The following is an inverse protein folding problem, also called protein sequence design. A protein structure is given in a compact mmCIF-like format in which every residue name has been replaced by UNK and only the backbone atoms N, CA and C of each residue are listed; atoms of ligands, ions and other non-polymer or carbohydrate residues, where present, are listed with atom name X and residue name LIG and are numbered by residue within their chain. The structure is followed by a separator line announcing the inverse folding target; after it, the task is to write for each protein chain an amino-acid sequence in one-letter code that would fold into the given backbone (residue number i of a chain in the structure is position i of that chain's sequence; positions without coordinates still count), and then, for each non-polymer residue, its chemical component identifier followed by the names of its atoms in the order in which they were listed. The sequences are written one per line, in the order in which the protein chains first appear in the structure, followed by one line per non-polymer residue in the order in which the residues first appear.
data_IF_773387176650
#
_entry.id   IF_773387176650
#
_cell.length_a   1.000
_cell.length_b   1.000
_cell.length_c   1.000
_cell.angle_alpha   90.00
_cell.angle_beta   90.00
_cell.angle_gamma   90.00
#
_symmetry.space_group_name_H-M   'P 1'
#
loop_
_entity.id
_entity.type
_entity.pdbx_description
1 polymer ?
#
# COMPACT_ATOMS: atom_id res chain seq x y z
N UNK A 1 -2.45 10.10 17.07
CA UNK A 1 -1.53 11.66 16.79
C UNK A 1 -2.08 12.35 16.16
N UNK A 2 -1.48 13.84 16.15
CA UNK A 2 -1.95 14.25 15.01
C UNK A 2 -1.49 14.14 13.68
N UNK A 3 -2.61 14.50 12.64
CA UNK A 3 -2.02 14.81 11.20
C UNK A 3 -0.70 15.33 11.02
N UNK A 4 -0.40 16.36 11.44
CA UNK A 4 1.03 16.82 11.53
C UNK A 4 2.20 16.17 12.22
N UNK A 5 2.05 15.89 13.13
CA UNK A 5 3.00 14.62 14.07
C UNK A 5 3.51 13.50 13.07
N UNK A 6 2.27 12.97 12.51
CA UNK A 6 1.88 12.22 11.79
C UNK A 6 2.84 12.22 10.48
N UNK A 7 2.52 13.33 9.50
CA UNK A 7 3.21 13.52 8.67
C UNK A 7 4.54 13.81 8.94
N UNK A 8 4.98 14.30 10.07
CA UNK A 8 6.59 14.27 10.21
C UNK A 8 7.35 12.79 10.58
N UNK A 9 6.91 11.86 10.92
CA UNK A 9 7.25 10.41 11.14
C UNK A 9 6.76 9.81 10.17
N UNK A 10 5.89 9.82 9.00
CA UNK A 10 5.92 9.14 7.64
C UNK A 10 7.00 9.88 6.97
N UNK A 11 7.88 11.36 6.39
CA UNK A 11 8.44 11.52 6.21
C UNK A 11 10.06 11.11 6.39
N UNK A 12 10.14 11.17 7.72
CA UNK A 12 11.26 10.39 7.90
C UNK A 12 11.57 9.24 7.72
N UNK A 13 10.63 8.24 7.84
CA UNK A 13 10.43 6.81 8.01
C UNK A 13 10.39 6.57 6.47
N UNK A 14 9.99 7.51 5.52
CA UNK A 14 10.14 7.50 3.95
C UNK A 14 11.77 7.55 3.82
N UNK A 15 12.04 8.78 3.88
CA UNK A 15 13.74 9.04 3.56
C UNK A 15 14.29 7.90 4.26
N UNK A 16 14.30 7.76 5.28
CA UNK A 16 15.22 6.46 5.92
C UNK A 16 14.97 5.09 5.42
N UNK A 17 14.34 4.83 4.21
CA UNK A 17 13.63 3.24 3.59
C UNK A 17 14.29 4.10 1.71
N UNK A 18 14.76 4.89 1.49
CA UNK A 18 14.62 4.80 0.18
C UNK A 18 13.55 5.67 -0.37
N UNK A 19 12.67 5.94 0.30
CA UNK A 19 11.54 6.39 -0.50
C UNK A 19 10.49 7.37 -0.56
N UNK A 20 11.33 8.86 -0.25
CA UNK A 20 11.34 10.04 -0.74
C UNK A 20 9.86 10.59 -1.67
N UNK A 21 9.34 11.00 -1.38
CA UNK A 21 8.55 11.54 -2.15
C UNK A 21 9.57 12.01 -3.30
N UNK A 22 9.41 12.01 -4.68
CA UNK A 22 9.73 12.07 -6.08
C UNK A 22 11.09 10.88 -5.99
N UNK A 23 11.41 10.15 -4.99
CA UNK A 23 12.79 9.35 -5.14
C UNK A 23 11.70 7.97 -5.88
N UNK A 24 10.59 7.70 -5.53
CA UNK A 24 9.67 6.31 -6.03
C UNK A 24 8.95 6.96 -6.64
N UNK A 25 8.42 6.56 -7.93
CA UNK A 25 7.17 6.64 -8.77
C UNK A 25 5.84 6.60 -8.36
N UNK A 26 6.03 6.13 -7.03
CA UNK A 26 4.30 6.33 -6.47
C UNK A 26 4.36 7.03 -5.69
N UNK A 27 5.51 7.63 -5.45
CA UNK A 27 5.19 8.54 -4.07
C UNK A 27 5.51 10.12 -4.98
N UNK A 28 4.42 10.76 -5.18
CA UNK A 28 4.77 12.32 -5.79
C UNK A 28 5.55 13.25 -5.29
N UNK A 29 6.62 14.16 -6.03
CA UNK A 29 7.16 14.85 -5.27
C UNK A 29 6.90 16.01 -4.20
N UNK A 30 5.76 16.40 -4.38
CA UNK A 30 4.65 17.05 -3.31
C UNK A 30 3.98 16.90 -2.48
N UNK A 31 3.72 15.15 -2.55
CA UNK A 31 3.08 14.27 -1.36
C UNK A 31 3.00 14.96 -0.24
N UNK A 32 1.77 14.87 0.38
CA UNK A 32 1.71 15.40 1.74
C UNK A 32 0.29 14.97 2.21
N UNK A 33 0.72 13.76 3.34
CA UNK A 33 -0.64 13.03 3.64
C UNK A 33 -1.71 13.64 4.24
N UNK A 34 -3.22 13.71 3.39
CA UNK A 34 -4.03 14.72 4.30
C UNK A 34 -5.43 13.24 5.42
N UNK A 35 -4.91 12.03 5.02
CA UNK A 35 -5.49 11.22 6.71
C UNK A 35 -4.25 10.15 6.89
N UNK A 36 -4.30 9.58 8.19
CA UNK A 36 -3.45 8.80 8.60
C UNK A 36 -3.97 7.44 8.03
N UNK A 37 -3.22 6.06 7.40
CA UNK A 37 -3.65 4.87 6.98
C UNK A 37 -3.19 4.07 8.13
N UNK A 38 -4.16 3.65 8.75
CA UNK A 38 -4.06 2.48 10.00
C UNK A 38 -3.87 1.08 9.34
N UNK A 39 -2.69 0.20 9.82
CA UNK A 39 -3.08 -0.83 9.49
C UNK A 39 -2.70 -1.79 10.07
N UNK A 40 -3.42 -3.01 10.27
CA UNK A 40 -2.90 -4.34 11.41
C UNK A 40 -3.16 -5.70 11.08
N UNK A 41 -2.16 -6.55 11.38
CA UNK A 41 -2.15 -7.80 11.36
C UNK A 41 -2.54 -8.38 12.91
N UNK A 42 -3.82 -8.84 12.73
CA UNK A 42 -3.88 -9.07 14.17
C UNK A 42 -3.92 -7.87 14.90
N UNK A 43 -3.27 -8.19 16.27
CA UNK A 43 -3.17 -7.78 17.21
C UNK A 43 -1.31 -6.37 16.83
N UNK A 44 -0.78 -6.48 15.60
CA UNK A 44 0.06 -6.03 15.81
C UNK A 44 -0.04 -4.79 14.12
N UNK A 45 -0.04 -3.77 14.79
CA UNK A 45 -0.21 -2.39 13.98
C UNK A 45 1.23 -2.33 13.11
N UNK A 46 0.97 -2.01 11.47
CA UNK A 46 2.14 -1.40 10.84
C UNK A 46 2.30 -0.26 10.83
N UNK A 47 4.07 0.24 11.74
CA UNK A 47 4.42 1.40 12.49
C UNK A 47 5.07 1.97 11.51
N UNK A 48 5.06 2.44 10.00
CA UNK A 48 6.27 3.13 9.19
C UNK A 48 7.74 2.49 9.08
N UNK A 49 7.47 1.08 8.87
CA UNK A 49 8.76 0.34 9.07
C UNK A 49 8.81 -0.85 9.61
N UNK A 50 8.19 -1.31 10.46
CA UNK A 50 8.33 -2.15 11.84
C UNK A 50 8.46 -3.49 11.27
N UNK A 51 9.17 -4.75 11.21
CA UNK A 51 9.44 -5.56 10.64
C UNK A 51 8.48 -7.02 11.07
N UNK A 52 7.32 -7.16 9.77
CA UNK A 52 6.78 -8.44 10.06
C UNK A 52 7.07 -9.83 9.46
N UNK A 53 7.02 -11.11 9.82
CA UNK A 53 7.71 -12.24 9.38
C UNK A 53 6.41 -13.02 8.52
N UNK A 54 6.48 -13.38 7.85
CA UNK A 54 5.47 -14.50 6.55
C UNK A 54 4.62 -14.88 7.38
N UNK A 55 5.09 -15.18 8.64
CA UNK A 55 3.79 -16.06 9.41
C UNK A 55 3.02 -15.47 9.90
N UNK A 56 3.08 -13.69 10.09
CA UNK A 56 2.35 -13.16 10.80
C UNK A 56 1.21 -12.38 9.56
N UNK A 57 1.37 -11.90 8.27
CA UNK A 57 1.08 -11.79 7.29
C UNK A 57 0.14 -12.47 6.55
N UNK A 58 -0.36 -13.36 6.86
CA UNK A 58 -0.96 -14.56 6.12
C UNK A 58 -2.16 -14.41 5.95
N UNK A 59 -3.36 -13.42 6.66
CA UNK A 59 -4.66 -13.19 6.35
C UNK A 59 -4.39 -11.94 5.99
N UNK A 60 -5.42 -11.54 5.39
CA UNK A 60 -5.51 -10.04 5.07
C UNK A 60 -5.64 -9.22 6.40
N UNK A 61 -5.00 -7.59 6.40
CA UNK A 61 -5.25 -7.11 7.49
C UNK A 61 -6.10 -6.06 7.32
N UNK A 62 -6.73 -5.79 8.88
CA UNK A 62 -7.46 -4.78 9.00
C UNK A 62 -7.15 -3.14 8.69
N UNK A 63 -7.87 -2.43 7.90
CA UNK A 63 -7.52 -1.18 7.08
C UNK A 63 -8.13 -0.32 8.30
N UNK A 64 -8.01 0.99 8.80
CA UNK A 64 -8.56 2.07 9.09
C UNK A 64 -8.04 3.46 8.36
N UNK A 65 -8.86 4.43 8.40
CA UNK A 65 -8.43 5.77 8.17
C UNK A 65 -9.50 6.65 8.50
N UNK A 66 -8.97 8.10 8.64
CA UNK A 66 -10.22 8.97 8.82
C UNK A 66 -10.46 9.75 7.78
N UNK A 67 -11.97 10.13 7.50
CA UNK A 67 -12.00 10.87 6.27
C UNK A 67 -11.31 12.24 6.09
N UNK A 68 -10.75 13.10 4.95
CA UNK A 68 -10.29 14.38 5.08
C UNK A 68 -11.45 15.28 5.42
N UNK A 69 -10.67 16.14 5.91
CA UNK A 69 -11.61 17.46 6.41
C UNK A 69 -12.29 18.16 5.11
N UNK A 70 -12.10 18.11 4.10
CA UNK A 70 -12.71 18.55 3.17
C UNK A 70 -13.74 17.38 1.92
N UNK A 71 -13.33 16.32 2.14
CA UNK A 71 -14.28 15.24 1.48
C UNK A 71 -15.51 15.02 1.76
N UNK A 72 -15.99 14.79 0.53
CA UNK A 72 -17.80 14.81 1.01
C UNK A 72 -18.07 13.47 1.68
N UNK A 73 -19.56 13.36 1.98
CA UNK A 73 -19.58 11.80 2.13
C UNK A 73 -19.94 10.58 1.49
N UNK A 74 -19.87 11.02 -0.20
CA UNK A 74 -19.93 10.18 -1.10
C UNK A 74 -18.15 9.99 -1.07
N UNK A 75 -17.70 10.71 -0.75
CA UNK A 75 -15.97 10.55 -0.96
C UNK A 75 -15.53 8.66 -0.66
N UNK A 76 -15.13 8.16 -1.68
CA UNK A 76 -14.48 6.78 -2.10
C UNK A 76 -12.95 6.92 -2.30
N UNK A 77 -12.46 5.71 -2.01
CA UNK A 77 -10.77 5.50 -1.79
C UNK A 77 -10.52 3.96 -2.52
N UNK A 78 -9.71 4.07 -3.40
CA UNK A 78 -8.60 2.90 -3.63
C UNK A 78 -7.63 2.47 -2.52
N UNK A 79 -7.47 0.94 -2.08
CA UNK A 79 -6.44 0.79 -1.24
C UNK A 79 -5.43 0.10 -2.54
N UNK A 80 -4.02 0.24 -2.61
CA UNK A 80 -3.32 -0.80 -3.25
C UNK A 80 -2.09 -0.94 -2.13
N UNK A 81 -1.51 -2.44 -2.01
CA UNK A 81 -1.00 -3.12 -1.04
C UNK A 81 0.29 -3.61 -2.60
N UNK A 82 1.71 -3.30 -2.57
CA UNK A 82 2.66 -2.85 -3.75
C UNK A 82 3.75 -3.28 -2.79
N UNK A 83 4.96 -4.12 -3.84
CA UNK A 83 6.37 -4.32 -3.01
C UNK A 83 7.48 -3.73 -4.26
N UNK A 84 8.37 -2.81 -4.14
CA UNK A 84 8.81 -2.42 -5.19
C UNK A 84 10.54 -3.27 -5.03
N UNK A 85 10.54 -4.12 -4.48
CA UNK A 85 11.55 -4.99 -4.03
C UNK A 85 11.63 -6.31 -4.36
N UNK A 86 10.94 -6.97 -5.22
CA UNK A 86 9.87 -8.69 -5.65
C UNK A 86 11.21 -8.01 -6.89
N UNK A 87 11.53 -9.47 -7.35
CA UNK A 87 11.80 -10.59 -6.76
C UNK A 87 12.91 -11.16 -5.10
N UNK A 88 13.57 -9.57 -4.95
CA UNK A 88 14.35 -9.33 -3.61
C UNK A 88 15.15 -7.89 -4.15
N UNK A 89 15.28 -7.62 -2.70
CA UNK A 89 15.97 -5.86 -3.15
C UNK A 89 17.07 -5.96 -3.73
N UNK A 90 18.15 -6.72 -4.04
CA UNK A 90 19.09 -6.95 -4.71
C UNK A 90 19.20 -7.03 -6.06
N UNK A 91 17.90 -7.15 -6.94
CA UNK A 91 17.19 -7.41 -8.34
C UNK A 91 15.93 -7.56 -7.81
N UNK A 92 15.42 -6.44 -8.13
CA UNK A 92 13.86 -6.02 -8.32
C UNK A 92 13.63 -5.85 -9.44
N UNK A 93 13.39 -6.63 -10.37
CA UNK A 93 13.28 -6.83 -11.88
C UNK A 93 11.73 -6.88 -11.90
N UNK A 94 10.84 -7.64 -10.61
CA UNK A 94 9.40 -7.70 -10.60
C UNK A 94 8.51 -6.20 -10.20
N UNK A 95 9.44 -5.32 -9.85
CA UNK A 95 8.58 -4.13 -9.04
C UNK A 95 7.97 -3.58 -10.14
N UNK A 96 6.48 -2.91 -9.77
CA UNK A 96 6.48 -3.23 -8.00
C UNK A 96 4.95 -4.56 -8.04
N UNK A 97 5.49 -5.29 -7.18
CA UNK A 97 4.66 -6.16 -7.43
C UNK A 97 3.47 -6.09 -6.77
N UNK A 98 1.81 -6.32 -7.52
CA UNK A 98 0.67 -6.11 -6.80
C UNK A 98 0.50 -7.17 -5.84
N UNK A 99 0.07 -6.37 -4.88
CA UNK A 99 -0.34 -7.87 -3.78
C UNK A 99 -1.74 -7.91 -3.47
N UNK A 100 -2.43 -6.46 -3.35
CA UNK A 100 -3.68 -6.16 -3.57
C UNK A 100 -3.87 -5.08 -3.74
N UNK A 101 -5.48 -4.95 -4.28
CA UNK A 101 -6.25 -3.69 -4.46
C UNK A 101 -7.81 -3.61 -4.13
N UNK A 102 -7.92 -2.91 -3.82
CA UNK A 102 -9.40 -2.35 -3.11
C UNK A 102 -9.83 -1.09 -3.72
N UNK A 103 -11.14 -0.55 -4.62
CA UNK A 103 -11.97 0.43 -5.01
C UNK A 103 -13.09 0.95 -4.34
N UNK A 104 -13.29 1.83 -4.09
CA UNK A 104 -14.70 2.15 -3.63
C UNK A 104 -14.80 2.02 -2.43
N UNK A 105 -13.60 2.25 -1.68
CA UNK A 105 -13.71 1.98 0.05
C UNK A 105 -13.82 2.90 0.70
N UNK A 106 -14.64 3.06 1.82
CA UNK A 106 -14.73 4.67 2.49
C UNK A 106 -14.47 4.22 4.12
N UNK A 107 -14.59 5.80 4.48
CA UNK A 107 -13.62 5.61 6.38
C UNK A 107 -14.21 4.82 7.10
N UNK A 108 -15.63 4.31 7.27
CA UNK A 108 -16.84 3.55 7.77
C UNK A 108 -16.84 2.80 7.54
N UNK A 109 -16.40 1.74 6.59
CA UNK A 109 -16.74 0.43 5.89
C UNK A 109 -15.43 -0.29 6.42
N UNK A 110 -15.89 -1.34 6.53
CA UNK A 110 -14.57 -2.66 7.01
C UNK A 110 -14.52 -2.48 5.29
N UNK A 111 -12.70 -3.37 5.39
CA UNK A 111 -12.34 -3.71 4.40
C UNK A 111 -12.83 -4.71 3.32
N UNK A 112 -13.33 -5.86 3.97
CA UNK A 112 -14.50 -6.75 3.50
C UNK A 112 -15.58 -6.21 2.75
N UNK A 113 -15.96 -4.99 3.01
CA UNK A 113 -17.14 -4.49 2.39
C UNK A 113 -17.22 -4.45 0.54
N UNK A 114 -16.22 -4.34 0.24
CA UNK A 114 -15.94 -4.48 -0.96
C UNK A 114 -15.31 -5.51 -1.73
N UNK A 115 -15.88 -5.61 -2.89
CA UNK A 115 -14.59 -6.97 -3.60
C UNK A 115 -13.49 -6.32 -4.06
N UNK A 116 -12.58 -7.24 -3.92
CA UNK A 116 -11.16 -6.53 -4.34
C UNK A 116 -11.07 -6.79 -5.68
N UNK A 117 -10.32 -5.60 -6.52
CA UNK A 117 -10.16 -5.90 -7.89
C UNK A 117 -8.59 -6.85 -7.94
N UNK A 118 -7.86 -6.82 -7.48
CA UNK A 118 -7.04 -7.57 -7.06
C UNK A 118 -6.79 -8.59 -5.67
N UNK A 119 -7.17 -9.86 -5.50
CA UNK A 119 -7.50 -10.56 -3.82
C UNK A 119 -5.98 -10.56 -3.06
N UNK A 120 -6.53 -10.56 -2.22
CA UNK A 120 -4.84 -10.20 -0.94
C UNK A 120 -4.40 -11.65 -1.09
N UNK A 121 -2.48 -11.39 -1.79
CA UNK A 121 -1.76 -12.20 -1.71
C UNK A 121 -0.28 -11.75 -0.56
N UNK A 122 -0.45 -12.86 -0.03
CA UNK A 122 0.31 -12.56 1.66
C UNK A 122 1.66 -12.07 1.13
N UNK A 123 2.56 -11.25 1.43
CA UNK A 123 3.71 -11.55 1.02
C UNK A 123 4.64 -12.10 1.75
N UNK A 124 5.26 -12.89 0.71
CA UNK A 124 6.40 -14.12 1.01
C UNK A 124 7.81 -14.02 0.31
N UNK A 125 8.71 -13.09 1.52
CA UNK A 125 10.09 -12.96 0.40
C UNK A 125 10.48 -14.37 1.14
N UNK A 126 11.53 -14.65 0.91
CA UNK A 126 12.02 -15.55 0.82
C UNK A 126 13.01 -15.60 2.09
N UNK A 127 13.83 -16.50 2.83
CA UNK A 127 14.27 -16.71 4.51
C UNK A 127 16.07 -16.50 3.73
N UNK A 128 16.57 -16.33 2.49
CA UNK A 128 17.65 -15.84 2.58
C UNK A 128 17.56 -14.89 1.91
N UNK A 129 16.71 -13.63 1.21
CA UNK A 129 16.40 -12.83 1.18
C UNK A 129 16.43 -11.15 1.80
N UNK A 130 16.90 -9.99 1.91
CA UNK A 130 16.60 -9.10 2.67
C UNK A 130 15.39 -8.95 2.60
N UNK A 131 14.97 -8.07 4.21
CA UNK A 131 13.49 -7.79 4.03
C UNK A 131 13.21 -7.19 3.15
N UNK A 132 11.74 -7.36 2.24
CA UNK A 132 11.02 -6.32 1.39
C UNK A 132 10.26 -5.34 2.20
N UNK A 133 10.55 -3.91 1.41
CA UNK A 133 9.15 -3.12 1.62
C UNK A 133 8.18 -3.20 1.03
N UNK A 134 6.61 -3.38 2.03
CA UNK A 134 5.86 -3.21 1.69
C UNK A 134 4.61 -1.75 1.40
N UNK A 135 4.20 -1.49 0.79
CA UNK A 135 3.75 0.00 0.77
C UNK A 135 2.30 -0.28 0.75
N UNK A 136 1.35 0.43 1.47
CA UNK A 136 0.06 0.18 1.64
C UNK A 136 -0.34 1.76 0.89
N UNK A 137 -0.77 2.17 0.04
CA UNK A 137 -1.30 3.27 -0.52
C UNK A 137 -2.67 3.66 -0.97
N UNK A 138 -3.09 4.67 0.35
CA UNK A 138 -4.48 5.22 -0.45
C UNK A 138 -4.63 6.40 -0.80
N UNK A 139 -5.40 6.24 -1.91
CA UNK A 139 -5.64 7.34 -3.26
C UNK A 139 -7.03 7.41 -2.86
N UNK A 140 -7.83 8.72 -2.91
CA UNK A 140 -8.79 9.25 -3.35
C UNK A 140 -9.46 9.15 -4.51
N UNK A 141 -10.81 8.58 -4.63
CA UNK A 141 -11.01 8.70 -6.28
C UNK A 141 -11.52 9.76 -6.62
N UNK A 142 -11.82 9.84 -8.06
CA UNK A 142 -12.88 11.36 -8.55
C UNK A 142 -13.96 10.94 -8.39
N UNK A 143 -15.04 11.66 -8.69
CA UNK A 143 -16.52 11.49 -8.24
C UNK A 143 -16.94 10.50 -9.34
N UNK A 144 -17.39 9.25 -9.25
CA UNK A 144 -18.08 8.84 -10.47
C UNK A 144 -17.13 7.42 -10.81
N UNK A 145 -15.70 7.39 -10.49
CA UNK A 145 -14.61 6.11 -10.32
C UNK A 145 -15.94 5.13 -9.89
N UNK A 146 -15.63 4.19 -11.60
CA UNK A 146 -16.22 2.38 -11.57
C UNK A 146 -14.78 1.81 -12.16
N UNK A 147 -14.70 0.70 -11.13
CA UNK A 147 -12.98 0.09 -11.76
C UNK A 147 -13.82 -1.44 -11.37
N UNK A 148 -12.99 -2.25 -12.19
CA UNK A 148 -13.62 -4.02 -12.43
C UNK A 148 -12.06 -4.29 -12.56
N UNK A 149 -12.17 -5.48 -12.63
CA UNK A 149 -10.42 -6.98 -12.49
C UNK A 149 -9.84 -6.68 -13.24
N UNK A 150 -10.47 -5.90 -14.82
CA UNK A 150 -9.60 -5.95 -15.88
C UNK A 150 -8.97 -4.60 -15.91
N UNK A 151 -9.43 -3.78 -15.36
CA UNK A 151 -8.56 -2.42 -15.19
C UNK A 151 -7.30 -2.29 -14.42
N UNK A 152 -7.35 -3.55 -13.57
CA UNK A 152 -5.98 -3.80 -12.72
C UNK A 152 -4.87 -5.04 -13.50
N UNK A 153 -5.61 -5.23 -14.95
CA UNK A 153 -5.00 -6.34 -15.46
C UNK A 153 -4.68 -8.10 -14.93
N UNK A 154 -5.53 -8.33 -14.40
CA UNK A 154 -6.26 -9.57 -13.84
C UNK A 154 -5.13 -9.91 -12.63
N UNK A 155 -4.97 -11.34 -12.05
CA UNK A 155 -5.07 -11.81 -10.77
C UNK A 155 -4.32 -13.10 -10.72
N UNK A 156 -3.79 -13.31 -11.87
CA UNK A 156 -2.72 -14.62 -12.05
C UNK A 156 -1.23 -14.29 -11.50
N UNK A 157 -0.74 -15.12 -10.93
CA UNK A 157 0.88 -14.74 -10.09
C UNK A 157 1.26 -14.27 -11.50
N UNK A 158 1.24 -14.40 -12.56
CA UNK A 158 2.37 -13.95 -13.08
C UNK A 158 2.09 -12.31 -13.42
N UNK A 159 0.64 -12.01 -13.77
CA UNK A 159 0.23 -10.38 -14.13
C UNK A 159 0.43 -9.66 -13.12
N UNK A 160 0.49 -10.33 -11.63
CA UNK A 160 0.87 -8.94 -10.54
C UNK A 160 2.25 -8.77 -10.53
N UNK A 161 3.25 -9.30 -11.76
CA UNK A 161 4.49 -8.66 -11.45
C UNK A 161 4.28 -7.39 -12.60
N UNK A 162 5.22 -6.10 -12.21
CA UNK A 162 5.85 -4.93 -12.49
C UNK A 162 4.52 -4.12 -13.24
N UNK A 163 3.48 -3.86 -12.12
CA UNK A 163 2.46 -2.79 -12.11
C UNK A 163 2.92 -1.57 -11.93
N UNK A 164 2.64 -0.64 -13.20
CA UNK A 164 3.30 0.51 -13.06
C UNK A 164 1.77 1.41 -12.23
N UNK A 165 2.11 1.12 -10.78
CA UNK A 165 1.20 1.63 -10.20
C UNK A 165 1.23 3.10 -10.35
N UNK A 166 1.91 3.58 -10.77
CA UNK A 166 2.12 5.52 -10.60
C UNK A 166 1.25 5.68 -12.22
N UNK A 167 1.13 4.96 -12.74
CA UNK A 167 0.83 5.30 -14.16
C UNK A 167 -0.44 5.07 -14.23
N UNK A 168 -1.23 3.45 -13.96
CA UNK A 168 -2.29 3.34 -13.25
C UNK A 168 -3.15 4.40 -12.92
N UNK A 169 -2.56 4.98 -11.42
CA UNK A 169 -3.42 5.83 -10.79
C UNK A 169 -3.57 7.20 -11.71
N UNK A 170 -2.89 7.43 -12.24
CA UNK A 170 -2.56 9.09 -12.92
C UNK A 170 -3.79 8.53 -14.22
N UNK A 171 -3.82 7.49 -14.71
CA UNK A 171 -4.88 7.22 -15.92
C UNK A 171 -6.50 6.96 -15.27
N UNK A 172 -6.23 6.74 -13.57
CA UNK A 172 -8.03 6.63 -13.44
C UNK A 172 -7.72 8.10 -12.58
N UNK A 173 -7.30 8.71 -12.73
CA UNK A 173 -7.62 10.04 -11.69
C UNK A 173 -7.34 10.21 -9.91
N UNK A 174 -7.08 9.00 -9.92
CA UNK A 174 -6.45 8.82 -8.18
C UNK A 174 -5.33 9.79 -7.71
N UNK A 175 -5.73 10.48 -6.69
CA UNK A 175 -4.60 10.96 -5.58
C UNK A 175 -4.05 10.52 -4.44
N UNK A 176 -3.02 10.79 -4.76
CA UNK A 176 -2.42 9.98 -3.46
C UNK A 176 -2.56 10.56 -2.14
N UNK A 177 -3.43 9.87 -1.26
CA UNK A 177 -3.70 10.99 0.25
C UNK A 177 -3.13 10.41 1.76
N UNK A 178 -2.46 8.90 1.67
CA UNK A 178 -2.28 8.50 2.80
C UNK A 178 -1.23 7.12 2.33
N UNK A 179 -0.29 6.75 3.15
CA UNK A 179 0.94 5.76 3.31
C UNK A 179 1.33 5.13 4.62
N UNK A 180 1.01 3.90 4.50
CA UNK A 180 1.77 3.09 5.63
C UNK A 180 2.88 2.02 5.09
N UNK A 181 3.68 1.64 5.92
CA UNK A 181 4.54 0.58 4.99
C UNK A 181 4.84 0.10 6.38
N UNK A 182 5.59 -1.28 5.50
CA UNK A 182 6.42 -2.35 6.60
C UNK A 182 7.51 -2.99 6.07
N UNK A 183 8.36 -3.38 6.61
CA UNK A 183 9.66 -4.24 5.87
C UNK A 183 8.44 -6.04 6.32
N UNK A 184 8.77 -6.61 5.26
CA UNK A 184 8.44 -8.13 5.35
C UNK A 184 9.98 -9.02 4.99
N UNK A 185 9.81 -10.41 6.40
CA UNK A 185 11.04 -11.16 5.99
C UNK A 185 10.71 -12.39 6.05
N UNK A 186 11.10 -13.71 5.45
CA UNK A 186 11.12 -14.97 5.86
C UNK A 186 11.24 -15.24 7.26
N UNK A 187 10.52 -16.36 7.64
CA UNK A 187 10.31 -16.81 8.85
C UNK A 187 11.78 -17.27 9.28
N UNK A 188 12.55 -17.60 8.93
CA UNK A 188 13.70 -17.68 8.97
C UNK A 188 15.38 -17.08 8.75
N UNK A 189 14.99 -16.53 8.35
CA UNK A 189 15.64 -14.52 8.25
C UNK A 189 16.23 -14.00 9.11
N UNK A 190 17.83 -13.97 8.97
CA UNK A 190 18.22 -13.44 10.08
C UNK A 190 19.23 -12.19 9.83
N UNK A 191 19.38 -11.37 10.43
CA UNK A 191 20.05 -10.10 10.19
C UNK A 191 21.56 -10.10 10.62
#
# INVERSE_FOLDING_TARGET
MSLEAHTQALSSSLLAADLSPGSAPLIPDNFTPSTELEIAFGDKAVTLGNLFRVSEVKSTPTISFAKEDNASESQTYTLILTDPDAPTPDDPKFAYWRHWVVSGLKPSDGIDSKPALTEYLAPGPKDDSRPHRYLFLLFREPEGLSLSKEDVGGEEFVQRRSFKAAEWAAEHGLTLVGINWMLGAGDGWKE
#
